data_IF_682027714713
#
_entry.id   IF_682027714713
#
_cell.length_a   1.000
_cell.length_b   1.000
_cell.length_c   1.000
_cell.angle_alpha   90.00
_cell.angle_beta   90.00
_cell.angle_gamma   90.00
#
_symmetry.space_group_name_H-M   'P 1'
#
loop_
_entity.id
_entity.type
_entity.pdbx_description
1 polymer ?
#
# COMPACT_ATOMS: atom_id res chain seq x y z
N UNK A 1 -5.19 -4.64 6.66
CA UNK A 1 -5.99 -6.26 5.87
C UNK A 1 -5.55 -5.84 4.81
N UNK A 2 -5.43 -7.11 4.10
CA UNK A 2 -4.91 -7.10 2.62
C UNK A 2 -6.00 -8.52 1.77
N UNK A 3 -5.82 -8.15 0.79
CA UNK A 3 -6.64 -9.12 -0.05
C UNK A 3 -5.25 -9.97 -1.36
N UNK A 4 -4.52 -10.97 -0.78
CA UNK A 4 -3.61 -11.59 -1.46
C UNK A 4 -3.83 -12.53 -2.83
N UNK A 5 -3.27 -11.55 -3.62
CA UNK A 5 -3.46 -11.61 -4.83
C UNK A 5 -3.10 -12.94 -5.80
N UNK A 6 -2.72 -13.26 -5.09
CA UNK A 6 -1.88 -14.92 -5.96
C UNK A 6 -3.45 -15.95 -5.25
N UNK A 7 -4.34 -15.78 -4.63
CA UNK A 7 -5.44 -16.51 -4.17
C UNK A 7 -6.46 -16.04 -3.43
N UNK A 8 -6.64 -14.78 -3.56
CA UNK A 8 -7.91 -14.17 -3.72
C UNK A 8 -8.18 -14.14 -2.20
N UNK A 9 -7.45 -13.96 -0.90
CA UNK A 9 -8.19 -14.58 0.35
C UNK A 9 -7.70 -13.40 0.95
N UNK A 10 -8.36 -12.76 2.44
CA UNK A 10 -8.26 -12.10 3.35
C UNK A 10 -7.22 -12.31 4.17
N UNK A 11 -6.13 -11.61 4.06
CA UNK A 11 -4.89 -12.15 4.88
C UNK A 11 -5.35 -10.72 6.03
N UNK A 12 -5.03 -11.14 7.25
CA UNK A 12 -4.69 -9.78 8.16
C UNK A 12 -3.27 -10.22 8.88
N UNK A 13 -2.26 -9.07 9.29
CA UNK A 13 -1.85 -9.15 10.16
C UNK A 13 -1.79 -8.20 11.71
N UNK A 14 -1.41 -8.68 12.66
CA UNK A 14 -1.87 -7.70 13.50
C UNK A 14 -1.14 -7.99 14.32
N UNK A 15 -0.12 -6.63 14.34
CA UNK A 15 1.24 -5.87 15.03
C UNK A 15 0.97 -4.86 16.22
N UNK A 16 1.34 -5.38 17.31
CA UNK A 16 1.56 -4.68 19.18
C UNK A 16 2.76 -4.05 18.92
N UNK A 17 2.59 -2.45 19.42
CA UNK A 17 3.65 -1.88 19.49
C UNK A 17 3.26 -1.52 20.88
N UNK A 18 4.68 -1.09 21.55
CA UNK A 18 5.04 -0.76 23.18
C UNK A 18 6.48 -0.38 23.67
N UNK A 19 6.16 0.19 24.22
CA UNK A 19 7.86 0.93 25.35
C UNK A 19 7.89 -0.20 26.22
N UNK A 20 9.06 -0.98 26.64
CA UNK A 20 9.83 -1.62 27.27
C UNK A 20 10.11 -0.99 28.52
N UNK A 21 11.11 -1.92 29.61
CA UNK A 21 11.33 -1.05 30.57
C UNK A 21 12.33 -0.38 30.27
N UNK A 22 13.23 -0.34 29.54
CA UNK A 22 14.49 -0.33 28.32
C UNK A 22 14.70 0.87 27.98
N UNK A 23 12.98 1.85 27.79
CA UNK A 23 12.59 2.30 27.16
C UNK A 23 12.65 2.42 25.64
N UNK A 24 12.66 1.21 24.77
CA UNK A 24 12.87 0.60 23.59
C UNK A 24 11.51 0.61 22.97
N UNK A 25 10.81 1.26 21.70
CA UNK A 25 10.10 0.86 21.14
C UNK A 25 10.26 -0.57 20.66
N UNK A 26 9.43 -1.39 21.16
CA UNK A 26 9.03 -2.55 20.61
C UNK A 26 8.00 -3.00 19.60
N UNK A 27 8.28 -3.57 18.39
CA UNK A 27 7.49 -3.89 17.33
C UNK A 27 6.96 -5.53 17.22
N UNK A 28 5.83 -6.48 17.57
CA UNK A 28 5.61 -7.60 17.32
C UNK A 28 4.83 -8.21 16.63
N UNK A 29 4.65 -8.98 15.59
CA UNK A 29 3.68 -9.46 14.71
C UNK A 29 3.00 -10.35 15.76
N UNK A 30 1.98 -10.66 16.06
CA UNK A 30 1.74 -11.69 17.13
C UNK A 30 0.25 -12.26 16.68
N UNK A 31 -0.01 -11.89 15.38
CA UNK A 31 -0.91 -12.88 14.77
C UNK A 31 -0.75 -12.16 12.70
N UNK A 32 -0.96 -13.33 12.30
CA UNK A 32 -1.00 -13.38 11.10
C UNK A 32 -2.49 -14.27 10.88
N UNK A 33 -3.45 -13.97 10.67
CA UNK A 33 -4.51 -14.77 10.23
C UNK A 33 -4.84 -14.49 8.52
N UNK A 34 -5.64 -15.85 7.98
CA UNK A 34 -6.68 -15.49 7.00
C UNK A 34 -8.16 -15.31 7.28
N UNK A 35 -8.64 -14.45 7.00
CA UNK A 35 -9.63 -14.44 7.34
C UNK A 35 -10.83 -14.41 6.17
N UNK A 36 -11.82 -15.12 6.29
CA UNK A 36 -13.02 -16.07 5.15
C UNK A 36 -13.54 -14.52 5.27
N UNK A 37 -14.18 -14.84 4.01
CA UNK A 37 -15.44 -14.04 3.38
C UNK A 37 -16.60 -14.67 4.47
N UNK A 38 -17.40 -13.22 4.62
CA UNK A 38 -17.22 -11.98 4.26
C UNK A 38 -16.73 -11.50 5.11
N UNK A 39 -15.64 -10.19 4.68
CA UNK A 39 -14.75 -9.34 5.11
C UNK A 39 -15.73 -8.24 5.61
N UNK A 40 -16.85 -8.54 6.28
CA UNK A 40 -17.97 -7.56 6.96
C UNK A 40 -16.92 -7.35 8.14
N UNK A 41 -17.28 -5.92 9.09
CA UNK A 41 -16.77 -5.08 10.23
C UNK A 41 -16.69 -5.71 11.33
N UNK A 42 -17.84 -6.61 11.27
CA UNK A 42 -17.87 -7.50 12.71
C UNK A 42 -17.03 -8.82 12.81
N UNK A 43 -16.76 -9.31 11.46
CA UNK A 43 -15.90 -10.39 11.27
C UNK A 43 -14.56 -10.06 11.74
N UNK A 44 -14.48 -8.97 10.71
CA UNK A 44 -12.84 -8.42 11.89
C UNK A 44 -12.45 -7.54 12.54
N UNK A 45 -14.04 -7.56 13.18
CA UNK A 45 -13.70 -7.22 14.73
C UNK A 45 -13.29 -8.58 15.51
N UNK A 46 -14.14 -9.38 15.34
CA UNK A 46 -14.13 -11.18 16.11
C UNK A 46 -12.37 -11.36 15.69
N UNK A 47 -12.16 -11.05 14.43
CA UNK A 47 -10.60 -11.92 14.48
C UNK A 47 -9.62 -10.67 14.96
N UNK A 48 -10.32 -9.49 15.34
CA UNK A 48 -8.93 -8.75 15.95
C UNK A 48 -9.11 -9.04 17.36
N UNK A 49 -10.58 -9.05 18.08
CA UNK A 49 -10.60 -9.38 19.28
C UNK A 49 -10.00 -11.10 19.58
N UNK A 50 -10.12 -12.13 19.23
CA UNK A 50 -9.51 -12.98 19.58
C UNK A 50 -8.52 -13.25 19.60
N UNK A 51 -7.89 -12.51 18.62
CA UNK A 51 -6.15 -11.69 18.72
C UNK A 51 -5.79 -11.21 20.19
N UNK A 52 -6.97 -9.98 20.79
CA UNK A 52 -6.36 -9.91 21.73
C UNK A 52 -6.74 -10.78 22.93
N UNK A 53 -7.49 -11.40 22.90
CA UNK A 53 -7.81 -12.80 24.18
C UNK A 53 -7.48 -13.27 24.61
N UNK A 54 -6.31 -13.93 23.01
CA UNK A 54 -5.27 -15.24 23.24
C UNK A 54 -4.17 -14.81 23.63
N UNK A 55 -3.48 -13.52 23.64
CA UNK A 55 -2.82 -13.02 24.37
C UNK A 55 -2.93 -11.87 25.64
N UNK A 56 -3.78 -12.79 26.24
CA UNK A 56 -4.28 -12.08 27.34
C UNK A 56 -4.05 -10.02 27.42
N UNK A 57 -4.71 -9.51 25.94
CA UNK A 57 -3.99 -7.80 26.12
C UNK A 57 -5.45 -7.24 26.77
N UNK A 58 -6.78 -7.53 26.38
CA UNK A 58 -7.85 -6.96 26.97
C UNK A 58 -7.96 -5.41 27.56
N UNK A 59 -6.78 -5.50 28.78
CA UNK A 59 -6.83 -4.61 29.48
C UNK A 59 -5.18 -3.31 29.65
N UNK A 60 -4.82 -3.88 28.04
CA UNK A 60 -3.53 -3.56 28.07
C UNK A 60 -3.59 -2.68 26.74
N UNK A 61 -4.56 -3.32 25.72
CA UNK A 61 -4.53 -2.30 24.05
C UNK A 61 -5.48 -1.04 24.51
N UNK A 62 -4.12 0.27 24.24
CA UNK A 62 -4.74 2.08 24.59
C UNK A 62 -5.16 2.68 23.17
N UNK A 63 -4.58 2.04 21.78
CA UNK A 63 -5.13 2.71 20.32
C UNK A 63 -4.81 1.34 19.48
N UNK A 64 -5.32 1.50 18.49
CA UNK A 64 -5.77 0.62 17.29
C UNK A 64 -5.32 1.71 15.86
N UNK A 65 -4.46 1.30 15.45
CA UNK A 65 -4.17 1.90 14.03
C UNK A 65 -4.32 1.11 12.77
N UNK A 66 -5.45 1.75 12.23
CA UNK A 66 -6.28 1.08 10.54
C UNK A 66 -5.55 2.08 9.73
N UNK A 67 -6.43 1.24 8.18
CA UNK A 67 -6.42 2.25 6.95
C UNK A 67 -7.52 2.87 7.41
N UNK A 68 -8.03 4.38 6.51
CA UNK A 68 -9.51 4.54 6.45
C UNK A 68 -10.26 3.82 5.35
N UNK A 69 -10.72 2.67 5.86
CA UNK A 69 -11.26 2.12 5.07
C UNK A 69 -12.85 1.87 5.58
N UNK A 70 -13.80 2.12 5.01
CA UNK A 70 -15.38 2.31 6.09
C UNK A 70 -15.53 1.22 6.62
N UNK A 71 -14.53 -0.01 6.19
CA UNK A 71 -14.95 -1.15 7.20
C UNK A 71 -14.25 -1.05 8.34
N UNK A 72 -13.17 -0.95 8.64
CA UNK A 72 -12.42 -0.60 9.49
C UNK A 72 -12.88 0.62 10.21
N UNK A 73 -13.41 1.35 9.84
CA UNK A 73 -13.86 2.52 11.09
C UNK A 73 -15.19 1.91 11.68
N UNK A 74 -15.60 1.01 10.83
CA UNK A 74 -16.88 0.36 11.57
C UNK A 74 -16.71 -0.41 12.44
N UNK A 75 -15.71 -1.18 12.41
CA UNK A 75 -15.11 -2.66 13.46
C UNK A 75 -14.58 -1.64 14.81
N UNK A 76 -13.66 -0.48 14.72
CA UNK A 76 -13.40 -0.17 15.84
C UNK A 76 -14.44 0.14 17.35
N UNK A 77 -15.84 0.90 17.09
CA UNK A 77 -16.58 0.70 17.91
C UNK A 77 -16.95 -0.25 18.65
N UNK A 78 -17.37 -1.62 17.93
CA UNK A 78 -17.53 -2.88 18.31
C UNK A 78 -16.21 -3.51 19.26
N UNK A 79 -15.06 -3.23 18.54
CA UNK A 79 -14.08 -3.77 19.74
C UNK A 79 -14.32 -2.74 21.23
N UNK A 80 -13.70 -1.18 20.75
CA UNK A 80 -14.26 -0.53 21.84
C UNK A 80 -14.77 -1.08 23.23
N UNK A 81 -15.81 -1.29 22.80
CA UNK A 81 -17.19 -1.70 23.84
C UNK A 81 -16.98 -2.81 24.19
N UNK A 82 -16.00 -3.87 23.57
CA UNK A 82 -15.60 -5.38 24.11
C UNK A 82 -14.63 -4.72 25.08
N UNK A 83 -13.48 -4.06 24.89
CA UNK A 83 -12.18 -3.85 26.12
C UNK A 83 -13.17 -2.87 27.21
N UNK A 84 -12.55 -3.00 28.11
CA UNK A 84 -12.42 -2.50 29.33
C UNK A 84 -12.16 -0.38 29.37
N UNK A 85 -12.87 0.72 29.24
CA UNK A 85 -12.27 1.69 28.89
C UNK A 85 -11.50 2.21 29.54
N UNK A 86 -11.50 2.02 31.09
CA UNK A 86 -10.26 2.06 32.24
C UNK A 86 -9.03 1.67 31.82
N UNK A 87 -8.72 1.10 30.95
CA UNK A 87 -7.47 0.37 30.29
C UNK A 87 -7.10 1.12 28.81
N UNK A 88 -8.08 2.04 28.43
CA UNK A 88 -7.98 2.95 27.39
C UNK A 88 -7.42 3.87 27.29
N UNK A 89 -6.71 4.90 26.55
CA UNK A 89 -6.08 6.17 26.69
C UNK A 89 -7.49 7.30 26.99
N UNK A 90 -7.56 8.25 27.42
CA UNK A 90 -8.64 9.23 27.76
C UNK A 90 -10.09 8.21 27.51
N UNK A 91 -10.37 7.38 28.46
CA UNK A 91 -11.72 6.12 28.21
C UNK A 91 -11.93 5.81 26.76
N UNK A 92 -10.84 5.39 26.10
CA UNK A 92 -11.39 5.41 24.63
C UNK A 92 -11.03 6.17 23.44
N UNK A 93 -11.19 8.11 23.65
CA UNK A 93 -11.45 8.88 22.70
C UNK A 93 -10.20 8.89 22.12
N UNK A 94 -9.32 7.84 22.21
CA UNK A 94 -8.26 7.80 21.24
C UNK A 94 -7.99 6.57 20.71
N UNK A 95 -8.52 5.75 21.17
CA UNK A 95 -8.64 4.72 20.50
C UNK A 95 -8.16 4.22 19.21
N UNK A 96 -8.49 5.04 18.62
CA UNK A 96 -8.63 5.27 17.20
C UNK A 96 -7.61 6.06 16.09
N UNK A 97 -6.76 5.71 15.33
CA UNK A 97 -5.65 6.13 14.94
C UNK A 97 -5.67 5.87 13.38
N UNK A 98 -6.04 7.23 12.46
CA UNK A 98 -6.37 6.32 11.10
C UNK A 98 -4.61 6.13 10.41
N UNK A 99 -3.81 5.28 10.03
CA UNK A 99 -2.85 4.69 9.40
C UNK A 99 -2.26 6.50 7.83
N UNK A 100 -1.49 7.05 8.81
CA UNK A 100 -0.77 8.31 8.29
C UNK A 100 -0.20 7.89 6.72
N UNK A 101 0.12 6.91 6.58
CA UNK A 101 0.58 6.09 5.24
C UNK A 101 -0.26 6.00 4.15
N UNK A 102 -1.39 5.97 4.82
CA UNK A 102 -2.60 5.34 4.11
C UNK A 102 -3.43 6.98 3.83
N UNK A 103 -3.40 7.67 4.58
CA UNK A 103 -3.74 9.58 4.13
C UNK A 103 -2.82 10.48 3.48
N UNK A 104 -1.60 9.99 3.37
CA UNK A 104 -0.57 10.14 2.80
C UNK A 104 -0.85 9.67 1.09
N UNK A 105 -1.42 8.64 1.14
CA UNK A 105 -1.57 8.07 -0.37
C UNK A 105 -2.51 8.31 -0.81
N UNK A 106 -3.63 8.87 -0.05
CA UNK A 106 -5.19 9.54 -0.64
C UNK A 106 -4.63 10.73 -1.06
N UNK A 107 -4.02 11.70 -0.07
CA UNK A 107 -3.37 13.04 -0.59
C UNK A 107 -2.56 13.12 -2.48
N UNK A 108 -1.61 11.89 -1.98
CA UNK A 108 -0.73 11.82 -3.43
C UNK A 108 -1.59 11.60 -4.53
N UNK A 109 -2.36 10.70 -4.46
CA UNK A 109 -3.50 9.88 -5.39
C UNK A 109 -4.36 11.14 -5.83
N UNK A 110 -4.94 11.91 -5.52
CA UNK A 110 -5.46 12.90 -5.17
C UNK A 110 -5.17 14.14 -6.14
N UNK A 111 -3.64 14.41 -5.77
CA UNK A 111 -2.78 15.46 -6.83
C UNK A 111 -2.33 15.07 -7.76
N UNK A 112 -2.22 13.91 -7.76
CA UNK A 112 -1.56 12.66 -9.19
C UNK A 112 -3.04 13.13 -10.56
N UNK A 113 -4.60 12.81 -9.71
CA UNK A 113 -5.06 13.18 -10.70
C UNK A 113 -5.47 14.07 -11.55
N UNK A 114 -4.42 15.28 -10.84
CA UNK A 114 -4.78 16.28 -11.96
C UNK A 114 -3.93 16.25 -12.90
N UNK A 115 -3.24 15.15 -12.77
CA UNK A 115 -2.38 14.95 -14.02
C UNK A 115 -2.55 13.16 -14.88
N UNK A 116 -3.32 12.78 -14.42
CA UNK A 116 -4.03 11.27 -14.97
C UNK A 116 -3.84 11.27 -16.25
N UNK A 117 -4.53 11.48 -16.96
CA UNK A 117 -4.13 11.50 -18.83
C UNK A 117 -2.59 11.87 -18.82
N UNK A 118 -1.47 12.15 -18.47
CA UNK A 118 -0.27 12.19 -18.92
C UNK A 118 0.06 11.18 -18.20
N UNK A 119 -0.20 10.40 -17.20
CA UNK A 119 0.39 9.27 -16.39
C UNK A 119 -0.12 8.17 -17.36
N UNK A 120 -1.36 8.24 -17.63
CA UNK A 120 -1.96 7.14 -18.35
C UNK A 120 -1.40 6.91 -19.55
N UNK A 121 -1.48 8.18 -20.23
CA UNK A 121 -0.22 8.01 -21.77
C UNK A 121 1.27 7.14 -21.54
N UNK A 122 1.43 7.70 -20.19
CA UNK A 122 3.15 6.92 -19.88
C UNK A 122 2.92 5.47 -19.73
N UNK A 123 2.13 5.23 -19.36
CA UNK A 123 1.14 3.77 -18.71
C UNK A 123 1.04 2.91 -19.88
N UNK A 124 0.29 3.83 -21.03
CA UNK A 124 0.08 3.08 -22.96
C UNK A 124 1.30 3.07 -22.97
N UNK A 125 2.39 3.59 -23.23
CA UNK A 125 3.66 4.15 -23.67
C UNK A 125 4.24 2.62 -23.16
N UNK A 126 4.78 2.32 -21.95
CA UNK A 126 5.06 1.24 -21.40
C UNK A 126 4.62 0.15 -21.75
N UNK A 127 3.51 -0.03 -21.67
CA UNK A 127 2.20 -1.38 -21.83
C UNK A 127 2.82 -1.94 -23.15
N UNK A 128 2.23 -1.10 -23.79
CA UNK A 128 2.76 -1.00 -25.76
C UNK A 128 4.20 -1.86 -25.87
N UNK A 129 5.25 -1.35 -25.15
CA UNK A 129 6.96 -1.77 -25.63
C UNK A 129 7.12 -3.15 -24.78
N UNK A 130 6.63 -3.04 -23.61
CA UNK A 130 6.76 -4.45 -22.57
C UNK A 130 5.54 -5.52 -23.08
N UNK A 131 4.78 -5.35 -24.24
CA UNK A 131 3.96 -6.18 -24.11
C UNK A 131 3.76 -7.16 -25.09
N UNK A 132 5.18 -7.70 -25.99
CA UNK A 132 5.77 -8.41 -26.40
C UNK A 132 7.39 -8.51 -26.50
N UNK A 133 8.54 -9.48 -26.65
CA UNK A 133 9.51 -9.81 -26.83
C UNK A 133 10.33 -8.77 -28.10
N UNK A 134 9.53 -9.04 -29.02
CA UNK A 134 9.65 -8.19 -30.63
C UNK A 134 9.84 -6.83 -29.89
N UNK A 135 9.26 -6.44 -29.61
CA UNK A 135 9.01 -4.95 -29.21
C UNK A 135 9.98 -4.37 -28.00
N UNK A 136 10.05 -5.35 -27.15
CA UNK A 136 11.35 -4.67 -25.91
C UNK A 136 11.92 -5.01 -26.65
N UNK A 137 12.61 -6.07 -27.77
CA UNK A 137 14.01 -6.39 -28.46
C UNK A 137 14.27 -4.68 -29.23
N UNK A 138 12.94 -4.27 -30.02
CA UNK A 138 13.26 -3.53 -30.59
C UNK A 138 13.69 -2.11 -29.81
N UNK A 139 13.01 -2.16 -29.01
CA UNK A 139 13.05 -0.88 -28.35
C UNK A 139 14.58 -1.11 -26.82
N UNK A 140 14.90 -2.04 -26.47
CA UNK A 140 16.43 -1.92 -26.51
C UNK A 140 17.48 -1.25 -27.68
N UNK A 141 17.29 -2.13 -28.70
CA UNK A 141 17.65 -1.34 -30.18
C UNK A 141 17.85 0.00 -30.32
N UNK A 142 16.69 0.78 -29.87
CA UNK A 142 16.39 2.20 -30.02
C UNK A 142 17.47 2.71 -28.76
N UNK A 143 17.41 2.35 -27.62
CA UNK A 143 18.27 2.71 -26.25
C UNK A 143 19.80 3.16 -26.98
N UNK A 144 19.77 1.58 -27.29
CA UNK A 144 21.59 1.46 -27.87
C UNK A 144 21.82 2.64 -28.75
N UNK A 145 20.78 2.91 -29.48
CA UNK A 145 20.95 3.49 -30.17
C UNK A 145 20.79 5.20 -30.08
N UNK A 146 20.29 5.71 -29.07
CA UNK A 146 20.32 6.65 -28.89
C UNK A 146 21.67 6.97 -27.60
N UNK A 147 22.70 5.90 -27.61
CA UNK A 147 23.49 6.21 -26.56
C UNK A 147 23.06 6.22 -24.79
N UNK A 148 21.56 6.20 -24.71
CA UNK A 148 21.04 5.80 -23.16
C UNK A 148 21.56 5.25 -22.42
N UNK A 149 22.28 5.74 -21.48
CA UNK A 149 22.63 4.52 -20.28
C UNK A 149 21.62 4.45 -18.99
N UNK A 150 20.88 3.16 -19.20
CA UNK A 150 20.08 2.88 -18.44
C UNK A 150 20.32 1.22 -18.09
N UNK A 151 19.79 1.08 -16.86
CA UNK A 151 20.59 -0.33 -15.95
C UNK A 151 18.79 -0.92 -15.80
N UNK A 152 17.72 -0.32 -16.04
CA UNK A 152 16.47 -0.22 -15.50
C UNK A 152 15.77 -1.16 -16.85
N UNK A 153 15.16 -2.35 -16.96
CA UNK A 153 14.24 -2.40 -17.65
C UNK A 153 12.89 -1.33 -17.38
N UNK A 154 12.20 -1.45 -18.47
CA UNK A 154 10.84 -0.59 -18.81
C UNK A 154 9.82 -1.46 -17.81
N UNK A 155 9.29 -1.24 -16.71
CA UNK A 155 7.78 -1.87 -15.61
C UNK A 155 7.16 -0.97 -15.86
N UNK A 156 5.66 -1.69 -15.68
CA UNK A 156 4.61 -0.76 -15.17
C UNK A 156 4.57 -0.41 -13.75
N UNK A 157 4.19 0.94 -13.31
CA UNK A 157 4.08 0.85 -12.06
C UNK A 157 2.54 0.26 -11.25
N UNK A 158 2.59 0.01 -10.22
CA UNK A 158 1.79 -0.77 -9.09
C UNK A 158 0.86 0.41 -8.26
N UNK A 159 -0.56 0.40 -9.15
CA UNK A 159 -1.32 1.35 -8.02
C UNK A 159 -1.52 0.76 -7.00
N UNK A 160 -1.38 -0.31 -6.18
CA UNK A 160 -1.30 -0.51 -4.68
C UNK A 160 -0.11 -0.08 -4.13
N UNK A 161 1.22 -0.01 -4.46
CA UNK A 161 2.46 0.19 -4.46
C UNK A 161 2.82 2.14 -4.04
N UNK A 162 1.95 2.77 -4.55
CA UNK A 162 2.16 4.00 -3.94
C UNK A 162 2.50 4.48 -2.70
N UNK A 163 3.12 2.95 -1.93
CA UNK A 163 3.70 3.68 -0.51
C UNK A 163 4.87 4.31 -1.41
N UNK A 164 5.38 5.33 -0.09
CA UNK A 164 5.87 6.19 -0.41
C UNK A 164 7.54 6.13 -0.51
N UNK A 165 8.09 4.64 -0.31
CA UNK A 165 9.16 4.00 -0.83
C UNK A 165 9.92 3.97 -1.91
N UNK A 166 8.82 4.45 -3.02
CA UNK A 166 9.67 4.08 -4.41
C UNK A 166 9.63 5.53 -5.37
N UNK A 167 8.93 6.75 -4.51
CA UNK A 167 9.00 8.23 -5.06
C UNK A 167 10.50 8.51 -5.45
N UNK A 168 11.56 7.89 -5.27
CA UNK A 168 13.22 8.26 -5.55
C UNK A 168 13.35 7.40 -6.69
N UNK A 169 13.60 8.04 -7.53
CA UNK A 169 14.62 7.64 -8.77
C UNK A 169 14.37 6.81 -10.13
N UNK A 170 13.17 6.07 -10.19
CA UNK A 170 12.56 5.60 -11.19
C UNK A 170 11.80 5.95 -12.59
N UNK A 171 10.92 6.62 -12.29
CA UNK A 171 9.67 7.34 -13.24
C UNK A 171 10.80 8.46 -13.77
N UNK A 172 10.98 9.57 -13.69
CA UNK A 172 11.58 10.81 -14.25
C UNK A 172 12.77 10.09 -15.49
N UNK A 173 13.38 9.20 -15.41
CA UNK A 173 14.70 8.72 -16.17
C UNK A 173 13.83 7.59 -17.39
N UNK A 174 12.91 6.66 -16.99
CA UNK A 174 12.42 6.29 -17.96
C UNK A 174 11.33 6.73 -18.64
N UNK A 175 10.45 8.16 -18.41
CA UNK A 175 9.71 8.78 -18.63
C UNK A 175 10.78 9.42 -19.58
N UNK A 176 11.77 9.92 -19.56
CA UNK A 176 12.65 10.56 -20.80
C UNK A 176 12.81 9.68 -21.48
N UNK A 177 13.92 8.76 -21.24
CA UNK A 177 13.63 7.67 -22.17
C UNK A 177 12.71 7.05 -22.90
N UNK A 178 10.99 7.42 -22.53
CA UNK A 178 10.10 6.92 -23.42
C UNK A 178 9.91 8.30 -24.00
N UNK A 179 9.88 9.80 -23.54
CA UNK A 179 10.36 10.48 -24.68
C UNK A 179 10.91 10.61 -26.02
N UNK A 180 11.74 10.20 -25.61
CA UNK A 180 13.03 10.46 -26.89
C UNK A 180 12.74 9.14 -27.15
N UNK A 181 12.57 8.14 -27.02
CA UNK A 181 12.06 7.22 -27.90
C UNK A 181 11.09 7.21 -28.71
N UNK A 182 9.81 8.08 -28.32
CA UNK A 182 8.59 8.05 -28.85
C UNK A 182 8.19 9.24 -29.73
N UNK A 183 9.52 10.69 -29.58
CA UNK A 183 9.68 11.46 -30.49
C UNK A 183 10.20 10.98 -32.15
N UNK A 184 11.62 9.92 -31.95
CA UNK A 184 11.40 9.67 -33.19
C UNK A 184 10.73 8.62 -33.97
N UNK A 185 9.77 8.37 -33.01
CA UNK A 185 8.51 7.40 -34.14
C UNK A 185 7.77 8.69 -34.73
N UNK A 186 7.72 9.62 -33.78
CA UNK A 186 6.74 10.72 -35.17
C UNK A 186 7.56 11.50 -36.29
N UNK A 187 9.28 11.83 -36.13
CA UNK A 187 9.70 11.68 -36.94
C UNK A 187 9.93 11.35 -37.87
N UNK A 188 9.69 9.78 -37.94
CA UNK A 188 9.69 9.12 -39.21
C UNK A 188 8.05 8.79 -39.96
N UNK A 189 7.25 10.10 -39.67
CA UNK A 189 6.43 9.71 -40.67
C UNK A 189 6.66 11.30 -41.14
#
# INVERSE_FOLDING_TARGET
MWTCNNQRKGCMAITTHFVDNEWALQSRIIRFAHVQCPHTFVVLADAMMDCILDWHLEKKVSASTVDNCSTNNAMIPIILDKLSRDSTFLNGEMFHMRCSAHILNLVVNEGLDVINDTIDRIRGSVSYWSGSPKREEKFLETVRELEIVSTKKLALDCKTRYAISQWGTSTVEEIRLMALAVAQKFDSY
#
